data_IF_970799013806
#
_entry.id   IF_970799013806
#
_cell.length_a   1.000
_cell.length_b   1.000
_cell.length_c   1.000
_cell.angle_alpha   90.00
_cell.angle_beta   90.00
_cell.angle_gamma   90.00
#
_symmetry.space_group_name_H-M   'P 1'
#
loop_
_entity.id
_entity.type
_entity.pdbx_description
1 polymer ?
#
# COMPACT_ATOMS: atom_id res chain seq x y z
N UNK A 1 29.69 19.36 29.98
CA UNK A 1 29.07 18.60 28.69
C UNK A 1 28.21 19.12 27.42
N UNK A 2 29.07 19.59 26.41
CA UNK A 2 28.67 20.27 25.34
C UNK A 2 27.96 19.26 24.67
N UNK A 3 26.46 19.38 24.28
CA UNK A 3 25.50 18.34 23.57
C UNK A 3 26.13 18.93 21.86
N UNK A 4 27.05 18.43 21.02
CA UNK A 4 27.19 19.28 19.65
C UNK A 4 25.66 18.26 19.03
N UNK A 5 24.48 19.25 18.88
CA UNK A 5 23.37 19.07 18.11
C UNK A 5 24.00 18.90 16.24
N UNK A 6 24.34 18.04 16.04
CA UNK A 6 24.34 17.38 14.75
C UNK A 6 23.23 18.16 13.78
N UNK A 7 23.13 18.95 13.26
CA UNK A 7 22.27 19.62 12.33
C UNK A 7 22.50 18.90 11.02
N UNK A 8 21.78 18.16 10.75
CA UNK A 8 21.88 17.42 9.44
C UNK A 8 21.28 18.89 8.35
N UNK A 9 22.90 19.03 7.44
CA UNK A 9 22.18 19.81 6.31
C UNK A 9 21.13 19.78 5.94
N UNK A 10 20.14 20.54 5.65
CA UNK A 10 18.91 19.97 4.60
C UNK A 10 19.74 20.35 3.16
N UNK A 11 19.04 19.38 2.60
CA UNK A 11 19.13 19.70 0.92
C UNK A 11 18.83 20.77 0.21
N UNK A 12 18.89 21.02 -1.48
CA UNK A 12 18.23 21.33 -1.64
C UNK A 12 16.86 21.19 -2.29
N UNK A 13 17.14 19.66 -2.19
CA UNK A 13 15.64 18.36 -2.48
C UNK A 13 14.70 18.19 -1.65
N UNK A 14 15.17 18.14 0.03
CA UNK A 14 14.66 18.45 0.93
C UNK A 14 13.79 19.78 1.19
N UNK A 15 14.49 20.25 0.96
CA UNK A 15 13.74 22.25 0.84
C UNK A 15 12.63 22.26 -0.16
N UNK A 16 12.87 21.91 -1.60
CA UNK A 16 11.91 21.95 -2.35
C UNK A 16 10.80 20.93 -2.34
N UNK A 17 11.04 19.64 -1.89
CA UNK A 17 9.82 18.81 -1.56
C UNK A 17 9.23 19.57 -0.52
N UNK A 18 9.70 20.12 0.70
CA UNK A 18 9.01 20.29 2.15
C UNK A 18 8.15 22.12 2.06
N UNK A 19 8.13 22.60 0.63
CA UNK A 19 8.18 23.93 0.39
C UNK A 19 7.54 24.31 -0.99
N UNK A 20 8.12 23.67 -1.76
CA UNK A 20 7.67 24.19 -3.52
C UNK A 20 7.32 23.34 -4.02
N UNK A 21 7.22 22.10 -3.97
CA UNK A 21 6.61 20.63 -4.46
C UNK A 21 5.25 20.57 -4.87
N UNK A 22 4.69 21.06 -3.32
CA UNK A 22 3.03 21.00 -3.50
C UNK A 22 2.45 22.04 -4.84
N UNK A 23 2.90 22.90 -4.80
CA UNK A 23 2.54 24.01 -5.95
C UNK A 23 3.30 23.89 -7.29
N UNK A 24 5.10 23.62 -7.31
CA UNK A 24 5.73 23.28 -8.56
C UNK A 24 6.68 22.44 -8.40
N UNK A 25 6.75 21.78 -10.08
CA UNK A 25 7.54 20.95 -10.40
C UNK A 25 9.40 22.11 -11.06
N UNK A 26 10.26 21.15 -10.65
CA UNK A 26 11.19 21.88 -11.34
C UNK A 26 11.44 22.35 -13.07
N UNK A 27 10.63 21.13 -14.08
CA UNK A 27 10.71 21.17 -15.55
C UNK A 27 9.05 21.10 -16.25
N UNK A 28 8.56 20.90 -15.14
CA UNK A 28 7.32 21.59 -16.14
C UNK A 28 6.12 22.63 -15.60
N UNK A 29 5.22 23.48 -15.93
CA UNK A 29 4.04 23.89 -15.56
C UNK A 29 3.00 23.22 -14.71
N UNK A 30 2.42 23.47 -13.45
CA UNK A 30 1.96 22.46 -12.45
C UNK A 30 0.67 23.47 -12.16
N UNK A 31 -0.06 23.57 -10.62
CA UNK A 31 -0.09 24.64 -9.94
C UNK A 31 0.01 26.02 -10.24
N UNK A 32 1.81 26.00 -10.06
CA UNK A 32 2.41 27.05 -10.56
C UNK A 32 3.55 27.14 -11.69
N UNK A 33 4.44 27.78 -11.98
CA UNK A 33 4.92 27.82 -13.35
C UNK A 33 6.12 26.61 -12.88
N UNK A 34 6.83 26.49 -13.80
CA UNK A 34 8.28 25.55 -13.81
C UNK A 34 8.89 26.42 -13.20
N UNK A 35 10.10 25.53 -12.48
CA UNK A 35 10.90 26.49 -11.53
C UNK A 35 12.23 26.31 -12.08
N UNK A 36 12.50 25.10 -12.78
CA UNK A 36 14.30 25.46 -13.90
C UNK A 36 14.20 26.99 -14.47
N UNK A 37 14.94 27.13 -14.79
CA UNK A 37 15.19 29.10 -15.10
C UNK A 37 14.60 29.87 -14.75
N UNK A 38 13.96 29.79 -13.62
CA UNK A 38 13.31 30.90 -13.02
C UNK A 38 14.09 32.13 -12.46
N UNK A 39 15.61 31.38 -11.79
CA UNK A 39 16.47 32.67 -11.42
C UNK A 39 16.73 33.90 -12.68
N UNK A 40 17.04 33.03 -13.87
CA UNK A 40 17.15 33.64 -15.02
C UNK A 40 15.89 34.72 -15.80
N UNK A 41 14.80 34.02 -15.84
CA UNK A 41 13.54 35.12 -15.99
C UNK A 41 13.00 36.13 -14.94
N UNK A 42 13.67 36.00 -13.68
CA UNK A 42 13.55 36.78 -12.62
C UNK A 42 14.81 37.91 -13.07
N UNK A 43 16.24 37.83 -13.10
CA UNK A 43 16.80 38.48 -13.67
C UNK A 43 16.92 39.19 -15.05
N UNK A 44 16.11 38.69 -16.06
CA UNK A 44 15.69 39.34 -17.43
C UNK A 44 15.18 40.36 -16.92
N UNK A 45 13.93 40.05 -16.36
CA UNK A 45 12.90 40.95 -16.31
C UNK A 45 13.08 42.33 -15.04
N UNK A 46 14.56 42.22 -14.45
CA UNK A 46 14.07 43.47 -12.98
C UNK A 46 15.94 43.35 -13.24
N UNK A 47 16.58 42.85 -13.72
CA UNK A 47 18.12 42.79 -13.91
C UNK A 47 19.03 42.50 -12.89
N UNK A 48 18.15 41.81 -11.52
CA UNK A 48 18.50 42.03 -10.52
C UNK A 48 18.27 40.24 -10.08
N UNK A 49 18.61 39.12 -10.11
CA UNK A 49 18.38 37.97 -9.08
C UNK A 49 17.43 37.95 -8.18
N UNK A 50 18.18 38.87 -7.08
CA UNK A 50 17.48 38.94 -5.58
C UNK A 50 15.90 39.25 -5.59
N UNK A 51 15.66 39.86 -6.64
CA UNK A 51 13.67 39.67 -6.57
C UNK A 51 13.35 38.83 -6.61
N UNK A 52 14.12 37.74 -6.95
CA UNK A 52 13.07 36.22 -6.50
C UNK A 52 13.21 35.87 -4.84
N UNK A 53 13.99 36.29 -4.08
CA UNK A 53 14.30 35.88 -3.09
C UNK A 53 12.93 36.75 -2.27
N UNK A 54 12.98 37.69 -2.48
CA UNK A 54 12.06 39.05 -2.20
C UNK A 54 10.34 38.28 -2.33
N UNK A 55 10.34 37.55 -3.69
CA UNK A 55 8.92 37.20 -4.33
C UNK A 55 8.69 35.70 -3.35
N UNK A 56 9.38 34.74 -3.42
CA UNK A 56 9.24 33.49 -2.58
C UNK A 56 8.66 34.15 -0.63
N UNK A 57 9.91 35.21 -0.22
CA UNK A 57 9.32 35.41 1.13
C UNK A 57 8.23 35.92 1.31
N UNK A 58 7.89 37.15 0.10
CA UNK A 58 6.71 38.23 0.55
C UNK A 58 6.61 38.40 -1.44
N UNK A 59 5.14 37.67 -1.54
CA UNK A 59 4.75 37.67 -3.13
C UNK A 59 4.12 38.86 -3.29
N UNK A 60 3.17 38.85 -1.98
CA UNK A 60 2.12 40.49 -2.28
C UNK A 60 3.36 41.43 -2.22
N UNK A 61 3.78 41.86 -1.91
CA UNK A 61 4.98 42.69 -1.54
C UNK A 61 5.78 43.08 -3.10
N UNK A 62 5.89 42.03 -3.74
CA UNK A 62 6.14 42.09 -5.30
C UNK A 62 5.60 42.50 -6.08
N UNK A 63 4.18 41.87 -6.10
CA UNK A 63 3.02 42.03 -6.83
C UNK A 63 2.43 43.68 -6.74
N UNK A 64 2.64 44.09 -5.25
CA UNK A 64 1.97 45.86 -5.38
C UNK A 64 3.25 45.88 -5.97
N UNK A 65 4.50 45.83 -6.64
CA UNK A 65 5.55 46.85 -7.12
C UNK A 65 5.24 47.07 -8.05
N UNK A 66 4.17 45.56 -9.16
CA UNK A 66 3.63 45.76 -10.66
C UNK A 66 5.19 45.06 -11.09
N UNK A 67 5.42 44.66 -12.23
CA UNK A 67 6.37 44.14 -13.19
C UNK A 67 5.73 42.65 -12.93
N UNK A 68 7.13 42.02 -13.44
CA UNK A 68 7.06 40.29 -14.03
C UNK A 68 6.63 39.53 -12.79
N UNK A 69 6.58 39.74 -11.54
CA UNK A 69 5.84 39.42 -10.15
C UNK A 69 4.17 39.87 -10.17
N UNK A 70 3.45 40.70 -10.85
CA UNK A 70 2.02 41.16 -10.98
C UNK A 70 1.47 40.38 -12.45
N UNK A 71 2.86 40.44 -13.48
CA UNK A 71 2.32 39.80 -14.40
C UNK A 71 2.18 37.98 -14.21
N UNK A 72 2.84 37.40 -13.49
CA UNK A 72 2.91 36.25 -12.97
C UNK A 72 1.99 35.96 -12.28
N UNK A 73 1.31 36.76 -11.30
CA UNK A 73 0.00 36.68 -10.44
C UNK A 73 -1.04 36.72 -11.04
N UNK A 74 -1.16 37.48 -12.33
CA UNK A 74 -2.39 37.92 -13.47
C UNK A 74 -2.58 36.75 -13.78
N UNK A 75 -1.56 35.72 -14.67
CA UNK A 75 -1.33 34.42 -15.39
C UNK A 75 -1.90 33.49 -14.98
N UNK A 76 -1.43 32.82 -13.29
CA UNK A 76 -1.77 32.09 -12.52
C UNK A 76 -2.59 32.60 -11.34
N UNK A 77 -3.57 33.50 -12.11
CA UNK A 77 -4.74 34.00 -11.06
C UNK A 77 -5.45 32.55 -10.33
N UNK A 78 -6.26 31.56 -11.35
CA UNK A 78 -6.60 30.55 -11.19
C UNK A 78 -5.75 29.64 -9.85
N UNK A 79 -4.95 30.15 -9.76
CA UNK A 79 -4.40 28.64 -8.96
C UNK A 79 -4.07 29.92 -7.66
N UNK A 80 -4.12 31.27 -7.66
CA UNK A 80 -3.73 31.74 -6.34
C UNK A 80 -2.60 32.31 -6.40
N UNK A 81 -2.36 33.48 -5.21
CA UNK A 81 -1.21 34.07 -5.36
C UNK A 81 -0.19 33.33 -4.13
N UNK A 82 1.17 32.61 -4.58
CA UNK A 82 1.90 31.91 -4.26
C UNK A 82 1.89 32.77 -2.45
N UNK A 83 1.81 31.50 -1.29
CA UNK A 83 2.24 31.96 -0.03
C UNK A 83 4.03 32.37 0.63
N UNK A 84 3.57 33.24 1.43
CA UNK A 84 5.08 33.00 1.86
C UNK A 84 5.88 32.10 2.64
N UNK A 85 7.31 32.11 1.55
CA UNK A 85 7.77 30.78 2.14
C UNK A 85 8.76 31.79 3.69
N UNK A 86 8.93 30.95 4.62
CA UNK A 86 9.76 31.34 5.82
C UNK A 86 11.15 30.45 5.63
N UNK A 87 11.93 30.75 4.08
CA UNK A 87 13.26 30.51 4.42
C UNK A 87 14.46 31.60 4.04
N UNK A 88 15.09 31.00 4.59
CA UNK A 88 16.74 32.03 4.87
C UNK A 88 17.03 32.10 3.07
N UNK A 89 18.29 32.89 2.87
CA UNK A 89 18.23 33.45 1.68
C UNK A 89 19.19 32.26 1.15
N UNK A 90 20.32 31.72 2.43
CA UNK A 90 20.95 30.31 2.04
C UNK A 90 19.83 29.06 1.80
N UNK A 91 19.04 29.13 2.16
CA UNK A 91 18.20 28.08 1.86
C UNK A 91 17.11 27.79 0.59
N UNK A 92 16.49 29.07 -0.35
CA UNK A 92 16.42 29.87 -1.25
C UNK A 92 17.43 28.88 -2.32
N UNK A 93 18.84 29.78 -2.23
CA UNK A 93 19.49 29.26 -3.04
C UNK A 93 19.59 27.91 -2.69
N UNK A 94 19.57 26.95 -2.45
CA UNK A 94 19.76 26.06 -2.29
C UNK A 94 18.78 25.45 -3.09
N UNK A 95 17.35 25.70 -2.86
CA UNK A 95 16.00 24.74 -3.70
C UNK A 95 16.47 25.66 -4.96
N UNK A 96 17.19 26.51 -5.43
CA UNK A 96 17.39 27.62 -7.05
C UNK A 96 18.65 26.43 -7.64
N UNK A 97 18.97 26.27 -6.97
CA UNK A 97 20.45 25.31 -7.40
C UNK A 97 19.88 23.51 -7.74
N UNK A 98 18.98 23.43 -6.46
CA UNK A 98 18.39 22.17 -6.88
C UNK A 98 17.74 21.92 -8.19
N UNK A 99 16.71 22.77 -7.94
CA UNK A 99 15.50 22.76 -9.32
C UNK A 99 16.32 23.16 -10.84
N UNK A 100 17.55 24.16 -10.46
CA UNK A 100 18.28 24.18 -12.28
C UNK A 100 19.13 22.55 -12.34
N UNK A 101 19.66 22.26 -11.67
CA UNK A 101 20.47 21.39 -11.63
C UNK A 101 19.48 19.72 -12.08
N UNK A 102 18.62 19.67 -12.21
CA UNK A 102 17.19 18.66 -11.55
C UNK A 102 17.25 18.74 -13.46
N UNK A 103 17.33 16.92 -13.34
CA UNK A 103 16.98 16.06 -14.44
C UNK A 103 16.13 15.55 -14.68
N UNK A 104 15.13 15.42 -15.48
CA UNK A 104 14.05 14.63 -15.59
C UNK A 104 14.30 13.10 -15.48
N UNK A 105 13.61 12.67 -14.30
CA UNK A 105 14.10 10.70 -14.51
C UNK A 105 13.54 10.54 -15.15
N UNK A 106 14.15 9.73 -16.64
CA UNK A 106 13.61 8.82 -17.51
C UNK A 106 12.30 8.18 -17.31
N UNK A 107 11.22 8.08 -17.83
CA UNK A 107 10.06 7.18 -17.72
C UNK A 107 10.28 5.97 -17.29
N UNK A 108 9.74 5.14 -16.23
CA UNK A 108 10.28 3.29 -16.53
C UNK A 108 9.98 2.74 -17.69
N UNK A 109 10.52 1.77 -18.57
CA UNK A 109 9.77 1.92 -19.42
C UNK A 109 8.78 0.79 -19.18
N UNK A 110 7.56 1.85 -20.42
CA UNK A 110 5.90 1.42 -20.20
C UNK A 110 5.78 0.00 -20.42
N UNK A 111 5.24 -0.77 -19.53
CA UNK A 111 4.83 -1.87 -19.55
C UNK A 111 3.74 -1.69 -20.31
N UNK A 112 3.90 -2.38 -21.69
CA UNK A 112 3.06 -2.31 -22.76
C UNK A 112 1.41 -3.33 -21.81
N UNK A 113 0.43 -2.31 -22.04
CA UNK A 113 -1.10 -2.94 -21.36
C UNK A 113 -1.23 -4.15 -21.78
N UNK A 114 -0.99 -5.00 -21.04
CA UNK A 114 -1.89 -6.20 -21.13
C UNK A 114 -2.92 -6.19 -20.44
N UNK A 115 -4.24 -5.72 -21.26
CA UNK A 115 -5.42 -6.04 -20.81
C UNK A 115 -5.72 -7.44 -20.74
N UNK A 116 -4.91 -8.17 -20.24
CA UNK A 116 -5.78 -9.56 -20.03
C UNK A 116 -7.02 -10.05 -19.57
N UNK A 117 -8.19 -10.14 -19.77
CA UNK A 117 -9.23 -10.85 -18.93
C UNK A 117 -8.63 -11.53 -17.94
N UNK A 118 -9.10 -11.28 -16.95
CA UNK A 118 -8.95 -12.03 -15.42
C UNK A 118 -9.92 -13.28 -15.59
N UNK A 119 -9.58 -14.83 -16.41
CA UNK A 119 -9.77 -15.94 -16.43
C UNK A 119 -10.05 -16.06 -14.94
N UNK A 120 -10.97 -15.80 -13.80
CA UNK A 120 -11.56 -16.75 -12.39
C UNK A 120 -11.28 -18.09 -12.79
N UNK A 121 -9.83 -18.35 -13.00
CA UNK A 121 -9.62 -19.94 -12.52
C UNK A 121 -11.03 -20.47 -11.04
N UNK A 122 -11.92 -20.12 -10.80
CA UNK A 122 -12.98 -20.84 -10.30
C UNK A 122 -12.95 -21.73 -10.63
N UNK A 123 -12.61 -23.03 -9.99
CA UNK A 123 -13.30 -24.06 -9.99
C UNK A 123 -12.67 -25.53 -10.29
N UNK A 124 -11.12 -25.97 -9.71
CA UNK A 124 -10.70 -26.58 -9.62
C UNK A 124 -11.58 -27.92 -8.79
N UNK A 125 -12.12 -27.24 -7.67
CA UNK A 125 -12.71 -28.44 -6.30
C UNK A 125 -14.12 -28.56 -7.53
N UNK A 126 -14.74 -28.06 -7.81
CA UNK A 126 -15.79 -28.24 -8.74
C UNK A 126 -15.76 -29.71 -9.11
N UNK A 127 -14.88 -30.12 -10.10
CA UNK A 127 -14.57 -31.29 -11.02
C UNK A 127 -14.70 -32.09 -9.97
N UNK A 128 -13.80 -32.10 -8.87
CA UNK A 128 -13.84 -33.00 -7.98
C UNK A 128 -15.20 -33.45 -7.30
N UNK A 129 -16.13 -32.36 -6.83
CA UNK A 129 -17.56 -32.54 -6.42
C UNK A 129 -18.13 -33.59 -7.39
N UNK A 130 -18.06 -33.37 -9.02
CA UNK A 130 -18.85 -33.79 -10.02
C UNK A 130 -18.30 -35.16 -9.72
N UNK A 131 -17.08 -35.39 -10.11
CA UNK A 131 -16.26 -36.88 -10.35
C UNK A 131 -16.71 -37.72 -8.91
N UNK A 132 -16.47 -36.92 -7.48
CA UNK A 132 -16.81 -37.73 -6.95
C UNK A 132 -18.31 -37.81 -6.57
N UNK A 133 -19.42 -37.09 -7.03
CA UNK A 133 -21.05 -37.36 -6.94
C UNK A 133 -21.04 -38.57 -7.84
N UNK A 134 -20.52 -38.55 -9.18
CA UNK A 134 -20.69 -39.76 -10.05
C UNK A 134 -20.40 -40.89 -9.46
N UNK A 135 -19.35 -41.21 -9.00
CA UNK A 135 -18.30 -42.16 -8.30
C UNK A 135 -19.54 -42.62 -7.40
N UNK A 136 -20.14 -41.91 -6.44
CA UNK A 136 -21.37 -41.93 -5.22
C UNK A 136 -22.81 -42.55 -6.14
N UNK A 137 -23.21 -41.98 -7.45
CA UNK A 137 -24.23 -42.68 -7.78
C UNK A 137 -23.71 -43.97 -8.62
N UNK A 138 -22.80 -44.08 -9.17
CA UNK A 138 -22.19 -45.23 -9.67
C UNK A 138 -22.53 -46.56 -8.96
N UNK A 139 -21.16 -46.45 -7.86
CA UNK A 139 -21.21 -47.60 -6.47
C UNK A 139 -22.55 -47.51 -5.89
N UNK A 140 -23.68 -46.59 -5.95
CA UNK A 140 -25.16 -47.04 -5.09
C UNK A 140 -25.89 -47.42 -6.36
N UNK A 141 -25.88 -47.66 -7.69
CA UNK A 141 -26.56 -48.31 -8.05
C UNK A 141 -26.00 -49.85 -8.50
N UNK A 142 -24.43 -50.16 -8.74
CA UNK A 142 -23.80 -51.41 -8.70
C UNK A 142 -23.86 -51.89 -7.44
N UNK A 143 -24.42 -51.10 -6.55
CA UNK A 143 -24.60 -51.81 -4.81
C UNK A 143 -25.78 -52.34 -5.60
N UNK A 144 -26.61 -51.77 -5.85
CA UNK A 144 -28.33 -51.95 -5.53
C UNK A 144 -28.92 -52.83 -7.00
N UNK A 145 -27.80 -53.39 -7.81
CA UNK A 145 -28.02 -54.16 -8.78
C UNK A 145 -27.67 -55.57 -7.95
N UNK A 146 -26.64 -55.71 -7.40
CA UNK A 146 -26.04 -56.84 -7.05
C UNK A 146 -27.12 -57.15 -5.95
N UNK A 147 -27.71 -56.24 -5.16
CA UNK A 147 -28.60 -57.08 -4.11
C UNK A 147 -29.81 -57.81 -5.12
N UNK A 148 -30.23 -56.80 -5.57
CA UNK A 148 -30.93 -57.40 -6.57
C UNK A 148 -30.90 -58.97 -7.43
N UNK A 149 -29.87 -59.18 -7.60
CA UNK A 149 -29.14 -59.91 -8.24
C UNK A 149 -29.14 -61.34 -7.54
N UNK A 150 -28.38 -60.92 -6.06
CA UNK A 150 -28.31 -62.09 -4.58
C UNK A 150 -30.08 -62.55 -4.53
N UNK A 151 -30.88 -60.99 -4.21
CA UNK A 151 -32.28 -61.97 -3.61
C UNK A 151 -32.51 -63.10 -4.48
N UNK A 152 -32.68 -62.17 -6.56
CA UNK A 152 -33.06 -62.88 -6.91
C UNK A 152 -32.32 -64.43 -7.17
N UNK A 153 -31.41 -64.74 -7.18
CA UNK A 153 -30.55 -66.17 -6.58
C UNK A 153 -31.26 -66.78 -5.81
N UNK A 154 -31.50 -65.66 -4.46
CA UNK A 154 -31.81 -66.55 -3.09
C UNK A 154 -33.31 -67.29 -3.17
N UNK A 155 -34.52 -66.67 -3.79
CA UNK A 155 -35.78 -66.54 -4.29
C UNK A 155 -35.86 -67.77 -5.32
N UNK A 156 -34.48 -67.97 -6.15
CA UNK A 156 -34.56 -69.64 -6.75
C UNK A 156 -34.20 -70.88 -6.05
N UNK A 157 -33.35 -70.43 -5.14
CA UNK A 157 -32.89 -70.98 -3.75
C UNK A 157 -33.97 -72.01 -2.45
N UNK A 158 -35.28 -70.71 -2.97
CA UNK A 158 -36.38 -71.22 -1.60
C UNK A 158 -35.84 -70.11 -0.35
N UNK A 159 -34.95 -69.11 -0.49
CA UNK A 159 -34.58 -68.59 0.96
C UNK A 159 -35.05 -67.30 0.67
N UNK A 160 -35.39 -66.58 1.94
CA UNK A 160 -35.76 -65.40 2.38
C UNK A 160 -34.60 -64.54 1.67
N UNK A 161 -35.29 -63.22 1.09
CA UNK A 161 -34.65 -62.15 0.80
C UNK A 161 -34.06 -61.17 1.82
N UNK A 162 -32.97 -60.55 1.84
CA UNK A 162 -31.64 -60.20 2.54
C UNK A 162 -32.61 -59.16 3.05
N UNK A 163 -32.05 -58.89 4.21
CA UNK A 163 -32.80 -57.44 5.17
C UNK A 163 -32.43 -56.75 4.51
N UNK A 164 -33.31 -55.68 4.64
CA UNK A 164 -32.85 -53.90 3.90
C UNK A 164 -32.10 -53.74 4.94
N UNK A 165 -31.26 -53.04 4.92
CA UNK A 165 -30.54 -52.47 5.40
C UNK A 165 -29.94 -51.25 5.61
N UNK A 166 -30.14 -49.86 5.90
CA UNK A 166 -30.05 -48.94 5.47
C UNK A 166 -28.24 -48.29 5.35
N UNK A 167 -28.37 -47.72 4.48
CA UNK A 167 -26.84 -46.85 4.51
C UNK A 167 -25.94 -46.79 5.29
N UNK A 168 -26.32 -46.05 6.31
CA UNK A 168 -25.54 -46.16 7.71
C UNK A 168 -25.15 -46.87 8.15
N UNK A 169 -26.59 -48.53 8.33
CA UNK A 169 -25.65 -49.52 9.29
C UNK A 169 -24.60 -50.45 8.54
N UNK A 170 -25.16 -50.15 6.90
CA UNK A 170 -23.87 -50.92 6.05
C UNK A 170 -22.37 -50.50 6.11
N UNK A 171 -22.55 -49.18 6.15
CA UNK A 171 -21.15 -47.96 6.52
C UNK A 171 -20.97 -48.60 7.67
N UNK A 172 -21.69 -49.00 8.62
CA UNK A 172 -21.28 -48.90 10.38
C UNK A 172 -20.43 -50.29 10.30
N UNK A 173 -21.44 -51.75 9.87
CA UNK A 173 -20.61 -52.79 9.80
C UNK A 173 -19.40 -52.69 9.03
N UNK A 174 -19.50 -52.18 7.76
CA UNK A 174 -17.78 -52.42 7.33
C UNK A 174 -17.05 -51.52 7.91
N UNK A 175 -17.40 -50.26 8.56
CA UNK A 175 -16.29 -49.67 9.24
C UNK A 175 -15.94 -50.38 10.56
N UNK A 176 -16.80 -50.94 11.61
CA UNK A 176 -16.50 -52.13 12.38
C UNK A 176 -16.11 -53.19 11.98
N UNK A 177 -16.16 -53.81 10.81
CA UNK A 177 -15.26 -55.10 10.70
C UNK A 177 -13.48 -54.43 10.19
N UNK A 178 -13.08 -53.50 9.80
CA UNK A 178 -11.98 -52.68 9.12
C UNK A 178 -11.92 -52.29 9.78
N UNK A 179 -11.92 -51.92 10.90
CA UNK A 179 -12.01 -50.72 12.32
C UNK A 179 -9.68 -49.95 11.97
N UNK A 180 -9.31 -50.44 11.60
CA UNK A 180 -7.98 -50.61 11.33
C UNK A 180 -7.56 -49.27 10.11
N UNK A 181 -8.44 -50.17 9.00
CA UNK A 181 -8.63 -48.78 7.77
C UNK A 181 -9.76 -48.23 8.13
N UNK A 182 -10.68 -48.11 8.78
CA UNK A 182 -11.30 -47.10 8.67
C UNK A 182 -10.66 -45.75 9.78
N UNK A 183 -9.88 -46.96 11.19
CA UNK A 183 -9.55 -45.53 11.87
C UNK A 183 -8.26 -44.24 10.65
N UNK A 184 -7.56 -45.45 9.98
CA UNK A 184 -6.53 -44.66 8.94
C UNK A 184 -7.46 -43.60 8.02
N UNK A 185 -8.18 -44.42 7.61
CA UNK A 185 -9.09 -42.99 6.95
C UNK A 185 -9.72 -41.59 7.74
N UNK A 186 -9.88 -42.01 9.10
CA UNK A 186 -10.86 -41.43 9.26
C UNK A 186 -9.34 -40.32 10.14
N UNK A 187 -8.04 -40.53 10.77
CA UNK A 187 -6.79 -39.72 10.60
C UNK A 187 -6.55 -39.24 9.93
N UNK A 188 -6.23 -39.57 8.30
CA UNK A 188 -6.02 -39.14 7.44
C UNK A 188 -7.08 -37.74 7.12
N UNK A 189 -8.53 -37.86 7.37
CA UNK A 189 -9.67 -36.81 7.34
C UNK A 189 -9.31 -35.75 8.12
N UNK A 190 -9.02 -36.05 9.52
CA UNK A 190 -8.48 -35.49 10.64
C UNK A 190 -7.11 -34.38 10.16
N UNK A 191 -6.01 -35.14 10.35
CA UNK A 191 -5.07 -34.41 9.99
C UNK A 191 -5.03 -33.03 8.61
N UNK A 192 -6.17 -33.71 7.56
CA UNK A 192 -6.19 -32.92 6.38
C UNK A 192 -7.14 -31.48 7.27
N UNK A 193 -7.96 -31.99 7.60
CA UNK A 193 -9.10 -31.26 7.82
C UNK A 193 -8.14 -30.06 9.15
N UNK A 194 -7.41 -30.40 9.57
CA UNK A 194 -6.46 -29.90 10.53
C UNK A 194 -5.42 -28.63 10.15
N UNK A 195 -4.85 -29.36 8.67
CA UNK A 195 -3.97 -28.79 7.80
C UNK A 195 -4.68 -27.64 6.81
N UNK A 196 -6.04 -28.05 6.56
CA UNK A 196 -7.26 -26.51 5.75
C UNK A 196 -6.97 -25.75 6.87
N UNK A 197 -8.28 -25.99 7.76
CA UNK A 197 -8.26 -25.50 9.09
C UNK A 197 -7.21 -24.25 9.47
N UNK A 198 -6.02 -24.91 9.26
CA UNK A 198 -5.08 -23.65 9.87
C UNK A 198 -4.83 -22.92 8.28
N UNK A 199 -4.63 -23.22 7.41
CA UNK A 199 -4.36 -22.37 6.20
C UNK A 199 -6.21 -21.23 6.36
N UNK A 200 -7.31 -21.89 6.40
CA UNK A 200 -8.53 -20.55 6.95
C UNK A 200 -8.40 -20.08 7.93
N UNK A 201 -7.58 -20.35 9.02
CA UNK A 201 -7.66 -19.54 9.92
C UNK A 201 -6.66 -17.93 10.07
N UNK A 202 -5.63 -18.26 8.76
CA UNK A 202 -4.43 -17.58 8.72
C UNK A 202 -5.23 -16.25 7.46
N UNK A 203 -5.88 -17.01 6.97
CA UNK A 203 -7.08 -15.59 5.71
C UNK A 203 -8.11 -15.05 6.52
N UNK A 204 -8.13 -15.03 8.18
CA UNK A 204 -9.45 -14.37 8.60
C UNK A 204 -9.14 -12.90 8.95
N UNK A 205 -9.56 -12.07 9.24
CA UNK A 205 -10.03 -10.75 9.33
C UNK A 205 -9.63 -9.91 8.93
N UNK A 206 -9.26 -9.98 7.43
CA UNK A 206 -9.45 -8.58 6.38
C UNK A 206 -10.09 -8.86 5.11
N UNK A 207 -10.83 -7.79 5.40
CA UNK A 207 -11.71 -7.94 3.61
C UNK A 207 -11.04 -6.84 2.91
N UNK A 208 -10.96 -7.95 1.56
CA UNK A 208 -10.29 -7.01 0.87
C UNK A 208 -11.66 -6.29 -0.10
N UNK A 209 -11.00 -5.13 -0.56
CA UNK A 209 -11.66 -4.18 -1.04
C UNK A 209 -12.51 -3.48 -0.33
N UNK A 210 -12.32 -3.33 0.84
CA UNK A 210 -12.76 -2.99 2.00
C UNK A 210 -12.81 -1.03 2.07
N UNK A 211 -13.67 -0.42 1.45
CA UNK A 211 -13.88 1.02 1.04
C UNK A 211 -14.98 1.53 1.93
N UNK A 212 -15.27 2.04 3.67
CA UNK A 212 -15.71 2.27 4.10
C UNK A 212 -16.07 3.60 3.71
N UNK A 213 -17.60 4.68 3.91
CA UNK A 213 -17.32 5.74 2.96
C UNK A 213 -16.82 6.77 4.32
N UNK A 214 -16.02 7.86 3.46
CA UNK A 214 -15.35 8.79 4.59
C UNK A 214 -16.07 10.14 4.82
N UNK A 215 -15.93 10.93 6.07
CA UNK A 215 -16.24 12.23 6.40
C UNK A 215 -16.46 12.91 5.15
N UNK A 216 -15.51 13.06 4.53
CA UNK A 216 -14.74 13.68 3.38
C UNK A 216 -14.61 12.85 2.13
N UNK A 217 -15.47 13.22 0.90
CA UNK A 217 -14.87 12.55 -0.73
C UNK A 217 -13.78 13.19 -1.05
N UNK A 218 -12.35 12.27 -0.45
CA UNK A 218 -11.14 12.64 -0.54
C UNK A 218 -10.76 11.76 -2.07
N UNK A 219 -10.23 12.54 -3.03
CA UNK A 219 -9.83 11.62 -3.76
C UNK A 219 -8.28 11.59 -3.96
N UNK A 220 -7.37 10.64 -3.57
CA UNK A 220 -6.17 10.39 -4.32
C UNK A 220 -5.95 10.19 -5.44
N UNK A 221 -7.06 10.02 -6.51
CA UNK A 221 -6.75 10.14 -7.78
C UNK A 221 -6.02 11.95 -8.31
N UNK A 222 -7.12 12.74 -7.58
CA UNK A 222 -6.62 14.03 -7.74
C UNK A 222 -5.41 14.37 -7.60
N UNK A 223 -4.86 14.05 -5.76
CA UNK A 223 -4.33 14.54 -5.41
C UNK A 223 -2.82 13.68 -5.76
N UNK A 224 -2.84 12.82 -5.89
CA UNK A 224 -1.79 11.77 -6.02
C UNK A 224 -1.56 11.49 -7.32
N UNK A 225 -2.65 11.14 -8.39
CA UNK A 225 -2.66 11.11 -9.35
C UNK A 225 -2.57 11.98 -10.41
N UNK A 226 -3.70 13.23 -10.39
CA UNK A 226 -3.57 14.09 -11.09
C UNK A 226 -2.27 15.14 -11.12
N UNK A 227 -1.96 15.60 -10.13
CA UNK A 227 -1.61 16.79 -9.09
C UNK A 227 0.06 16.24 -8.72
N UNK A 228 0.16 15.01 -8.91
CA UNK A 228 1.37 14.54 -8.67
C UNK A 228 1.98 14.93 -7.21
N UNK A 229 0.85 14.86 -6.19
CA UNK A 229 1.85 15.30 -4.71
C UNK A 229 1.83 14.00 -4.15
N UNK A 230 3.15 13.84 -3.32
CA UNK A 230 4.11 12.61 -2.90
C UNK A 230 3.12 12.41 -1.96
N UNK A 231 2.84 11.06 -1.50
CA UNK A 231 2.59 10.22 -0.70
C UNK A 231 2.65 10.86 1.09
N UNK A 232 3.84 11.26 1.22
CA UNK A 232 4.75 11.72 2.46
C UNK A 232 4.67 12.77 2.93
N UNK A 233 3.90 13.91 1.51
CA UNK A 233 3.16 15.01 2.34
C UNK A 233 2.73 15.37 2.73
N UNK A 234 1.65 13.96 3.02
CA UNK A 234 -0.10 13.82 3.59
C UNK A 234 0.33 13.06 5.10
N UNK A 235 0.83 11.99 4.70
CA UNK A 235 1.40 10.56 5.43
C UNK A 235 2.80 10.64 5.77
N UNK A 236 3.06 11.81 5.80
CA UNK A 236 4.61 12.00 7.06
C UNK A 236 5.07 11.08 7.89
N UNK A 237 4.47 10.92 8.83
CA UNK A 237 4.67 9.73 9.87
C UNK A 237 4.97 8.51 9.08
N UNK A 238 4.78 7.96 7.82
CA UNK A 238 4.75 6.45 7.21
C UNK A 238 6.04 6.61 7.69
N UNK A 239 7.18 7.36 7.57
CA UNK A 239 9.26 7.36 7.39
C UNK A 239 9.22 7.49 9.00
N UNK A 240 8.54 8.38 9.98
CA UNK A 240 9.18 8.40 11.05
C UNK A 240 8.57 7.53 12.30
N UNK A 241 7.45 7.01 12.01
CA UNK A 241 6.68 6.52 13.16
C UNK A 241 6.29 4.72 12.74
N UNK A 242 5.96 4.51 13.60
CA UNK A 242 4.61 2.40 13.79
C UNK A 242 3.18 3.12 12.15
N UNK A 243 2.93 4.30 12.72
CA UNK A 243 1.33 4.68 12.05
C UNK A 243 2.01 5.53 11.08
N UNK A 244 1.25 5.37 10.01
CA UNK A 244 1.31 6.42 8.53
C UNK A 244 0.76 8.17 8.86
N UNK A 245 -0.63 7.69 9.71
CA UNK A 245 -1.28 8.52 10.25
C UNK A 245 -2.47 8.84 9.05
N UNK A 246 -2.88 9.80 9.44
CA UNK A 246 -3.95 10.66 8.68
C UNK A 246 -3.75 12.35 8.97
N UNK A 247 -3.47 12.80 7.54
CA UNK A 247 -2.89 14.10 7.92
C UNK A 247 -3.85 15.32 8.72
N UNK A 248 -3.60 15.81 9.35
CA UNK A 248 -4.17 16.83 10.52
C UNK A 248 -4.95 17.69 9.43
N UNK A 249 -5.83 18.49 9.19
CA UNK A 249 -6.82 19.42 8.84
C UNK A 249 -5.92 20.37 7.94
N UNK A 250 -4.81 20.88 9.00
CA UNK A 250 -3.86 22.17 8.67
C UNK A 250 -3.27 21.86 7.81
N UNK A 251 -2.67 20.30 7.11
CA UNK A 251 -1.79 20.07 5.82
C UNK A 251 -3.01 20.74 4.64
N UNK A 252 -4.06 20.26 4.51
CA UNK A 252 -4.63 20.41 4.04
C UNK A 252 -5.19 22.01 3.97
N UNK A 253 -5.30 22.83 4.18
CA UNK A 253 -5.14 23.97 4.37
C UNK A 253 -3.95 24.89 4.13
N UNK A 254 -2.97 24.02 3.51
CA UNK A 254 -1.76 24.40 2.85
C UNK A 254 -2.43 24.82 1.48
N UNK A 255 -2.98 24.38 0.69
CA UNK A 255 -3.34 24.28 -0.79
C UNK A 255 -4.94 24.59 -0.07
N UNK A 256 -5.69 24.86 0.26
CA UNK A 256 -7.17 24.56 0.10
C UNK A 256 -7.19 25.98 0.77
N UNK A 257 -6.73 26.86 1.75
CA UNK A 257 -6.64 28.55 1.82
C UNK A 257 -6.62 29.04 0.26
N UNK A 258 -5.98 29.13 -0.82
CA UNK A 258 -6.68 29.42 -1.66
C UNK A 258 -7.23 28.46 -3.14
N UNK A 259 -7.34 26.93 -3.00
CA UNK A 259 -8.29 26.60 -3.54
C UNK A 259 -9.23 25.87 -2.59
N UNK A 260 -10.07 26.74 -3.49
CA UNK A 260 -11.54 27.12 -2.84
C UNK A 260 -12.68 26.01 -3.45
N UNK A 261 -12.52 25.75 -4.72
CA UNK A 261 -13.45 24.62 -5.24
C UNK A 261 -12.41 23.52 -5.86
N UNK A 262 -13.12 22.23 -5.87
CA UNK A 262 -12.59 21.27 -6.65
C UNK A 262 -13.38 21.09 -7.32
N UNK A 263 -12.65 20.16 -8.47
CA UNK A 263 -12.82 19.98 -9.56
C UNK A 263 -14.59 18.54 -9.84
N UNK A 264 -14.53 18.27 -8.97
CA UNK A 264 -15.53 16.64 -9.45
C UNK A 264 -16.73 17.54 -8.22
N UNK A 265 -16.26 18.15 -7.29
CA UNK A 265 -17.50 18.13 -5.83
C UNK A 265 -17.34 19.77 -5.72
N UNK A 266 -17.13 20.58 -6.62
CA UNK A 266 -17.58 22.26 -6.55
C UNK A 266 -16.65 22.21 -4.86
N UNK A 267 -17.65 23.65 -4.33
CA UNK A 267 -17.32 23.65 -3.02
C UNK A 267 -17.71 22.49 -1.71
N UNK A 268 -18.32 21.89 -1.86
CA UNK A 268 -19.46 20.67 -0.90
C UNK A 268 -18.59 19.88 -0.23
N UNK A 269 -17.05 19.43 -0.83
CA UNK A 269 -16.45 18.43 0.02
C UNK A 269 -15.45 19.55 1.51
N UNK A 270 -14.80 20.32 0.52
CA UNK A 270 -14.00 21.62 1.00
C UNK A 270 -14.55 22.16 1.84
N UNK A 271 -15.91 22.87 2.09
CA UNK A 271 -16.83 23.17 2.61
C UNK A 271 -16.57 22.74 4.11
N UNK A 272 -16.20 21.55 4.42
CA UNK A 272 -16.48 20.69 5.51
C UNK A 272 -14.91 20.79 5.86
N UNK A 273 -13.63 20.84 5.28
CA UNK A 273 -12.74 20.75 5.90
C UNK A 273 -12.76 22.38 6.59
N UNK A 274 -13.35 23.41 5.65
CA UNK A 274 -13.69 24.98 6.89
C UNK A 274 -14.10 24.94 7.83
N UNK A 275 -15.52 24.20 7.56
CA UNK A 275 -16.33 24.02 8.84
C UNK A 275 -15.54 23.14 10.16
N UNK A 276 -14.82 22.00 10.21
CA UNK A 276 -14.00 21.75 10.61
C UNK A 276 -12.82 22.69 11.33
N UNK A 277 -11.90 23.59 10.30
CA UNK A 277 -11.09 24.19 11.38
C UNK A 277 -11.08 25.92 11.59
N UNK A 278 -12.59 25.83 11.29
CA UNK A 278 -13.00 27.45 11.59
C UNK A 278 -12.60 28.61 10.50
N UNK A 279 -12.55 27.87 9.38
CA UNK A 279 -11.96 28.83 8.22
C UNK A 279 -13.28 30.00 7.44
N UNK A 280 -13.36 31.19 7.64
CA UNK A 280 -13.75 31.66 6.77
C UNK A 280 -13.45 32.22 5.32
N UNK A 281 -13.90 31.76 4.33
CA UNK A 281 -13.46 31.73 3.24
C UNK A 281 -13.56 33.34 2.41
N UNK A 282 -14.46 34.15 2.65
CA UNK A 282 -15.09 35.33 2.25
C UNK A 282 -13.81 36.39 3.21
N UNK A 283 -13.47 35.88 4.44
CA UNK A 283 -12.69 36.88 5.44
C UNK A 283 -11.50 35.96 4.55
N UNK A 284 -11.26 35.11 4.35
CA UNK A 284 -9.88 34.24 3.84
C UNK A 284 -8.73 33.94 5.34
N UNK A 285 -9.90 34.29 6.27
CA UNK A 285 -9.21 34.23 7.74
C UNK A 285 -9.84 32.97 8.12
N UNK A 286 -8.36 32.61 10.01
CA UNK A 286 -9.61 32.07 10.85
C UNK A 286 -10.36 32.72 11.65
N UNK A 287 -11.74 31.76 11.89
CA UNK A 287 -12.50 32.39 13.05
C UNK A 287 -12.21 32.24 14.22
N UNK A 288 -11.19 31.76 14.56
CA UNK A 288 -10.91 30.97 15.98
C UNK A 288 -12.10 30.31 16.95
N UNK A 289 -12.79 29.71 16.21
CA UNK A 289 -14.00 29.08 16.48
C UNK A 289 -13.67 27.31 15.84
N UNK A 290 -12.73 26.69 16.03
CA UNK A 290 -12.62 25.43 15.91
C UNK A 290 -14.13 24.43 16.05
N UNK A 291 -14.69 23.85 14.84
CA UNK A 291 -15.87 22.76 14.27
C UNK A 291 -15.59 21.84 15.30
N UNK A 292 -16.40 20.80 14.50
CA UNK A 292 -16.06 19.09 15.14
C UNK A 292 -15.13 18.71 14.62
N UNK A 293 -14.66 17.76 15.07
CA UNK A 293 -13.14 17.03 14.42
C UNK A 293 -14.04 15.97 13.06
N UNK A 294 -13.02 16.13 11.97
CA UNK A 294 -13.37 14.86 11.06
C UNK A 294 -12.82 13.77 11.63
N UNK A 295 -13.99 12.82 11.67
CA UNK A 295 -14.34 11.33 12.01
C UNK A 295 -14.00 10.12 11.22
N UNK A 296 -12.74 10.49 10.66
CA UNK A 296 -11.79 9.31 9.66
C UNK A 296 -11.81 8.24 9.92
N UNK A 297 -12.74 6.92 8.85
CA UNK A 297 -12.85 5.45 9.38
C UNK A 297 -11.13 4.60 8.63
N UNK A 298 -10.72 3.95 9.60
CA UNK A 298 -9.56 3.28 9.59
C UNK A 298 -10.02 2.40 8.41
N UNK A 299 -8.81 2.55 7.21
CA UNK A 299 -9.48 1.26 6.08
C UNK A 299 -8.23 0.07 6.14
N UNK A 300 -7.27 0.24 6.90
CA UNK A 300 -5.80 -0.90 6.81
C UNK A 300 -5.87 -0.97 8.52
N UNK A 301 -6.82 -2.22 8.72
CA UNK A 301 -6.61 -2.18 10.67
C UNK A 301 -5.79 -3.84 10.79
N UNK A 302 -4.93 -3.75 11.18
CA UNK A 302 -4.68 -4.79 12.02
C UNK A 302 -4.74 -5.11 13.56
N UNK A 303 -5.58 -6.54 13.95
CA UNK A 303 -5.73 -6.65 15.35
C UNK A 303 -4.83 -6.18 16.38
N UNK A 304 -5.18 -6.17 17.68
CA UNK A 304 -4.13 -5.39 18.21
C UNK A 304 -2.64 -6.11 18.92
N UNK A 305 -2.92 -7.31 18.81
CA UNK A 305 -1.57 -8.50 19.07
C UNK A 305 -0.81 -8.61 17.88
N UNK A 306 -1.16 -7.41 16.74
CA UNK A 306 -0.02 -7.98 15.79
C UNK A 306 0.25 -6.39 15.43
N UNK A 307 2.15 -6.33 15.83
CA UNK A 307 3.09 -5.24 15.41
C UNK A 307 3.28 -5.24 13.89
N UNK A 308 3.22 -3.73 13.85
CA UNK A 308 3.63 -3.33 12.23
C UNK A 308 4.03 -2.08 12.30
N UNK A 309 5.35 -1.82 11.70
CA UNK A 309 5.97 -0.67 11.74
C UNK A 309 6.26 0.10 10.69
N UNK A 310 5.79 0.81 10.02
CA UNK A 310 5.91 1.46 8.56
C UNK A 310 7.59 2.31 8.53
N UNK A 311 7.49 2.92 9.46
CA UNK A 311 9.40 2.96 9.29
C UNK A 311 10.49 2.08 8.84
N UNK A 312 9.81 0.99 9.38
CA UNK A 312 10.53 -0.28 9.33
C UNK A 312 10.75 -0.76 7.75
N UNK A 313 9.31 -0.71 7.35
CA UNK A 313 9.16 -0.73 6.07
C UNK A 313 9.54 -0.17 5.15
N UNK A 314 9.20 0.98 5.11
CA UNK A 314 9.39 1.92 4.27
C UNK A 314 10.92 2.91 3.92
N UNK A 315 11.80 3.01 4.90
CA UNK A 315 12.83 3.46 5.24
C UNK A 315 13.82 2.36 4.99
N UNK A 316 13.88 1.59 6.05
CA UNK A 316 15.01 0.20 6.35
C UNK A 316 14.63 -0.59 5.46
N UNK A 317 13.51 -1.26 5.06
CA UNK A 317 13.39 -1.97 3.82
C UNK A 317 13.23 -2.01 2.61
N UNK A 318 13.10 -0.56 2.47
CA UNK A 318 13.36 0.60 1.69
C UNK A 318 11.97 -0.12 0.55
N UNK A 319 10.93 0.03 0.90
CA UNK A 319 9.73 -1.03 0.24
C UNK A 319 8.54 0.74 -0.54
N UNK A 320 7.94 0.45 -1.54
CA UNK A 320 7.36 1.42 -2.02
C UNK A 320 5.61 1.45 -1.28
N UNK A 321 5.08 2.31 -1.25
CA UNK A 321 3.68 2.53 -1.02
C UNK A 321 2.75 1.79 -1.73
N UNK A 322 2.93 1.54 -2.85
CA UNK A 322 2.37 1.10 -3.57
C UNK A 322 2.78 -0.72 -3.68
N UNK A 323 3.12 -1.23 -2.98
CA UNK A 323 3.53 -2.43 -2.78
C UNK A 323 2.66 -3.15 -1.97
N UNK A 324 2.03 -2.23 -1.04
CA UNK A 324 1.29 -2.66 0.16
C UNK A 324 0.04 -1.92 -0.20
N UNK A 325 -0.40 -0.66 -0.66
CA UNK A 325 -1.29 0.02 -0.83
C UNK A 325 -1.75 0.01 -2.30
N UNK A 326 -1.07 -1.00 -2.73
CA UNK A 326 -1.54 -0.91 -4.71
C UNK A 326 -1.43 0.45 -5.39
N UNK A 327 -2.08 1.36 -5.96
CA UNK A 327 -2.21 1.96 -7.16
C UNK A 327 -2.93 3.30 -6.83
N UNK A 328 -2.61 3.96 -5.60
CA UNK A 328 -3.72 5.02 -4.76
C UNK A 328 -4.07 6.19 -6.02
N UNK A 329 -2.57 6.16 -6.91
CA UNK A 329 -2.66 7.26 -7.79
C UNK A 329 -3.78 7.25 -8.66
N UNK A 330 -4.65 6.36 -8.66
CA UNK A 330 -5.55 5.71 -9.94
C UNK A 330 -7.20 5.36 -9.29
N UNK A 331 -7.19 5.86 -7.32
CA UNK A 331 -8.18 5.22 -6.58
C UNK A 331 -8.93 6.71 -6.00
N UNK A 332 -10.02 7.00 -5.96
CA UNK A 332 -10.86 8.42 -5.72
C UNK A 332 -10.54 7.71 -3.85
N UNK A 333 -11.35 6.80 -3.22
CA UNK A 333 -11.16 6.18 -2.11
C UNK A 333 -10.35 5.35 -1.84
N UNK A 334 -9.69 5.57 -0.21
CA UNK A 334 -8.76 4.27 -0.18
C UNK A 334 -9.36 3.29 0.13
N UNK A 335 -8.71 2.11 0.06
CA UNK A 335 -9.09 0.20 0.11
C UNK A 335 -8.42 -0.42 0.62
N UNK A 336 -8.54 -1.26 0.89
CA UNK A 336 -7.94 -2.42 0.65
C UNK A 336 -7.83 -3.35 -0.44
N UNK A 337 -6.17 -3.08 -1.08
CA UNK A 337 -6.24 -3.98 -2.58
C UNK A 337 -6.70 -4.65 -2.35
N UNK A 338 -7.17 -6.12 -3.36
CA UNK A 338 -6.98 -7.65 -3.25
C UNK A 338 -5.30 -7.76 -4.14
N UNK A 339 -5.07 -8.48 -3.32
CA UNK A 339 -3.69 -9.75 -3.42
C UNK A 339 -3.38 -9.72 -4.78
N UNK A 340 -4.00 -10.12 -5.79
CA UNK A 340 -4.06 -10.36 -6.90
C UNK A 340 -2.80 -8.86 -7.27
N UNK A 341 -3.76 -7.90 -6.86
CA UNK A 341 -3.11 -6.38 -7.91
C UNK A 341 -1.74 -6.04 -7.18
N UNK A 342 -1.81 -6.33 -6.05
CA UNK A 342 -0.63 -6.37 -5.13
C UNK A 342 0.72 -7.49 -5.74
N UNK A 343 0.28 -8.58 -6.09
CA UNK A 343 1.19 -9.54 -6.85
C UNK A 343 1.32 -8.88 -7.85
N UNK A 344 0.43 -8.73 -8.78
CA UNK A 344 1.37 -8.06 -10.04
C UNK A 344 2.10 -6.70 -10.07
N UNK A 345 2.52 -5.76 -9.03
CA UNK A 345 2.89 -4.87 -8.60
C UNK A 345 4.06 -4.85 -8.17
N UNK A 346 4.54 -6.24 -7.14
CA UNK A 346 5.30 -6.98 -6.52
C UNK A 346 6.08 -7.43 -7.30
N UNK A 347 5.77 -8.34 -8.55
CA UNK A 347 6.38 -9.13 -9.48
C UNK A 347 6.77 -8.15 -10.23
N UNK A 348 6.75 -7.19 -10.52
CA UNK A 348 7.30 -6.12 -11.12
C UNK A 348 8.31 -5.35 -10.58
N UNK A 349 8.77 -5.85 -9.22
CA UNK A 349 9.35 -5.20 -8.49
C UNK A 349 10.91 -6.43 -8.42
N UNK A 350 10.12 -7.35 -8.20
CA UNK A 350 11.35 -8.39 -7.06
C UNK A 350 11.38 -9.84 -7.96
N UNK A 351 10.72 -9.99 -9.44
CA UNK A 351 10.58 -10.78 -10.55
C UNK A 351 9.41 -11.85 -10.84
N UNK A 352 9.19 -12.26 -11.69
CA UNK A 352 8.34 -13.72 -11.93
C UNK A 352 7.82 -14.14 -11.08
N UNK A 353 8.82 -14.68 -10.42
CA UNK A 353 9.03 -15.74 -9.13
C UNK A 353 8.04 -15.57 -7.84
N UNK A 354 8.08 -14.39 -7.56
CA UNK A 354 7.17 -13.50 -6.46
C UNK A 354 5.68 -13.89 -6.27
N UNK A 355 5.53 -14.47 -5.21
CA UNK A 355 3.70 -14.44 -5.76
C UNK A 355 3.24 -14.02 -4.13
N UNK A 356 1.86 -13.92 -4.64
CA UNK A 356 1.24 -13.21 -3.28
C UNK A 356 -0.28 -14.11 -3.41
N UNK A 357 -0.70 -15.35 -3.21
CA UNK A 357 -2.06 -16.10 -2.65
C UNK A 357 -2.57 -16.01 -1.86
N UNK A 358 -2.16 -15.61 -0.75
CA UNK A 358 -3.35 -14.64 0.51
C UNK A 358 -3.51 -13.80 0.60
N UNK A 359 -4.96 -13.42 1.17
CA UNK A 359 -5.37 -12.12 1.31
C UNK A 359 -4.89 -10.94 1.73
N UNK A 360 -4.76 -9.54 1.13
CA UNK A 360 -4.38 -8.83 1.43
C UNK A 360 -4.63 -8.52 3.36
N UNK A 361 -3.03 -8.32 3.98
CA UNK A 361 -3.27 -7.94 5.51
C UNK A 361 -3.47 -9.37 6.23
N UNK A 362 -4.01 -10.00 5.95
CA UNK A 362 -3.45 -12.01 6.64
C UNK A 362 -2.24 -11.74 6.99
N UNK A 363 -2.43 -13.09 7.89
CA UNK A 363 -1.18 -13.27 8.68
C UNK A 363 -0.19 -14.12 7.50
N UNK A 364 -1.11 -15.00 6.43
CA UNK A 364 -0.37 -15.50 5.32
C UNK A 364 0.40 -14.09 4.41
N UNK A 365 -0.37 -13.15 4.11
CA UNK A 365 0.05 -12.46 3.43
C UNK A 365 1.42 -12.02 3.62
N UNK A 366 1.75 -11.56 4.56
CA UNK A 366 2.82 -11.10 5.35
C UNK A 366 4.04 -12.27 5.34
N UNK A 367 4.08 -13.77 6.05
CA UNK A 367 4.87 -14.51 5.79
C UNK A 367 5.43 -14.40 4.39
N UNK A 368 4.66 -14.88 3.32
CA UNK A 368 4.36 -15.04 1.70
C UNK A 368 5.63 -13.66 1.19
N UNK A 369 5.14 -12.59 1.72
CA UNK A 369 6.26 -11.60 1.52
C UNK A 369 7.72 -11.54 2.18
N UNK A 370 7.69 -11.70 3.28
CA UNK A 370 9.01 -12.12 3.99
C UNK A 370 9.94 -13.29 3.64
N UNK A 371 9.07 -14.54 3.42
CA UNK A 371 10.03 -15.53 2.88
C UNK A 371 10.46 -15.14 1.47
N UNK A 372 9.53 -14.49 0.19
CA UNK A 372 10.39 -14.07 -1.03
C UNK A 372 11.24 -12.86 -0.88
N UNK A 373 11.23 -11.66 -0.32
CA UNK A 373 11.23 -10.00 -0.34
C UNK A 373 12.48 -9.71 -0.08
N UNK A 374 13.91 -9.93 -1.06
CA UNK A 374 15.10 -9.22 -1.04
C UNK A 374 14.65 -7.84 -0.05
N UNK A 375 15.65 -8.06 0.57
CA UNK A 375 15.66 -6.18 1.38
C UNK A 375 16.41 -5.67 0.94
N UNK A 376 15.54 -4.70 0.09
CA UNK A 376 16.42 -3.38 -1.16
C UNK A 376 17.10 -2.40 -0.38
N UNK A 377 17.08 -2.27 1.55
CA UNK A 377 17.61 -1.29 2.13
C UNK A 377 19.27 -1.92 2.00
N UNK A 378 19.33 -3.12 2.10
CA UNK A 378 20.67 -4.16 2.60
C UNK A 378 21.63 -3.35 1.57
N UNK A 379 21.31 -3.16 0.42
CA UNK A 379 22.35 -3.04 -1.32
C UNK A 379 22.16 -1.35 -0.85
N UNK A 380 21.60 -0.72 -0.09
CA UNK A 380 21.33 1.12 0.59
C UNK A 380 22.52 1.03 1.31
N UNK A 381 23.79 1.70 0.65
CA UNK A 381 24.76 1.89 1.33
C UNK A 381 24.91 3.21 2.70
N UNK A 382 23.84 3.95 2.44
CA UNK A 382 22.71 5.10 3.07
C UNK A 382 22.38 4.97 4.70
N UNK A 383 21.91 3.50 4.43
CA UNK A 383 21.01 3.02 5.31
C UNK A 383 22.10 2.02 6.37
N UNK A 384 21.75 3.49 7.50
CA UNK A 384 22.68 3.20 9.07
C UNK A 384 22.56 1.91 9.12
N UNK A 385 21.80 1.06 9.66
CA UNK A 385 21.24 -0.16 9.34
C UNK A 385 21.69 -1.29 9.22
N UNK A 386 21.68 -1.23 7.97
CA UNK A 386 22.78 -2.23 6.90
C UNK A 386 24.28 -2.52 7.11
N UNK A 387 24.58 -1.04 6.64
CA UNK A 387 26.13 -0.53 6.92
C UNK A 387 26.59 -1.26 8.19
N UNK A 388 25.95 -1.36 8.99
CA UNK A 388 26.01 -1.74 10.65
C UNK A 388 26.18 -3.64 10.66
N UNK A 389 24.93 -3.66 10.23
CA UNK A 389 25.04 -5.87 9.73
C UNK A 389 25.71 -6.03 8.95
N UNK A 390 26.14 -5.42 7.61
CA UNK A 390 26.82 -5.80 6.67
C UNK A 390 28.46 -5.92 7.68
N UNK A 391 28.71 -4.95 8.30
CA UNK A 391 30.18 -4.97 9.01
C UNK A 391 30.09 -5.96 10.31
N UNK A 392 29.14 -6.61 10.82
CA UNK A 392 28.67 -7.51 11.61
C UNK A 392 29.05 -8.82 10.96
N UNK A 393 28.18 -9.21 10.08
CA UNK A 393 28.21 -10.30 8.98
C UNK A 393 29.90 -10.35 8.12
N UNK A 394 30.65 -9.77 8.27
CA UNK A 394 31.29 -9.74 7.27
C UNK A 394 33.07 -10.07 8.48
N UNK A 395 32.99 -9.88 9.54
CA UNK A 395 33.50 -10.52 10.97
C UNK A 395 33.45 -11.97 11.39
N UNK A 396 32.30 -12.37 10.70
CA UNK A 396 31.86 -13.68 10.62
C UNK A 396 31.80 -14.54 9.69
N UNK A 397 33.07 -15.32 9.34
CA UNK A 397 33.10 -15.64 8.01
C UNK A 397 31.85 -16.72 7.72
N UNK A 398 31.56 -17.87 8.76
CA UNK A 398 30.81 -18.56 8.52
C UNK A 398 29.30 -17.93 8.08
N UNK A 399 28.49 -16.89 8.77
CA UNK A 399 27.79 -16.25 8.45
C UNK A 399 27.61 -15.59 7.11
N UNK A 400 28.95 -14.74 7.10
CA UNK A 400 29.12 -14.21 5.44
C UNK A 400 28.89 -15.26 4.43
N UNK A 401 29.75 -16.41 4.57
CA UNK A 401 29.57 -17.63 3.41
C UNK A 401 27.98 -17.80 3.32
N UNK A 402 27.26 -17.90 4.71
CA UNK A 402 25.22 -18.33 4.60
C UNK A 402 24.36 -17.86 3.83
N UNK A 403 25.01 -16.25 4.14
CA UNK A 403 24.13 -15.55 3.70
C UNK A 403 23.83 -14.17 2.96
N UNK A 404 25.62 -13.87 2.13
CA UNK A 404 26.24 -12.94 1.39
C UNK A 404 26.49 -13.36 0.35
N UNK A 405 27.07 -15.08 0.11
CA UNK A 405 27.95 -14.78 -1.38
C UNK A 405 27.08 -14.95 -2.37
N UNK A 406 25.69 -14.84 -2.47
CA UNK A 406 24.81 -14.20 -3.38
C UNK A 406 24.52 -12.77 -3.77
N UNK A 407 24.56 -12.16 -2.90
CA UNK A 407 25.15 -10.50 -2.62
C UNK A 407 22.86 -10.53 -2.57
N UNK A 408 22.19 -11.56 -2.01
CA UNK A 408 20.66 -10.97 -1.64
C UNK A 408 20.39 -11.68 -0.32
N UNK A 409 20.22 -10.63 0.09
CA UNK A 409 19.60 -11.27 1.82
C UNK A 409 17.87 -11.24 1.68
N UNK A 410 17.65 -12.11 1.97
CA UNK A 410 15.71 -12.04 2.37
C UNK A 410 15.24 -11.57 3.72
N UNK A 411 14.50 -11.32 3.96
CA UNK A 411 13.91 -10.74 4.97
C UNK A 411 13.68 -12.23 6.30
N UNK A 412 13.54 -13.39 5.43
CA UNK A 412 13.60 -14.17 6.28
C UNK A 412 15.01 -14.78 7.22
N UNK A 413 15.83 -14.63 6.11
CA UNK A 413 17.38 -14.52 7.05
C UNK A 413 17.97 -13.27 7.88
N UNK A 414 17.34 -12.36 7.48
CA UNK A 414 17.11 -11.37 8.63
C UNK A 414 16.40 -11.63 9.76
N UNK A 415 15.68 -12.89 10.20
CA UNK A 415 14.50 -13.63 11.21
C UNK A 415 13.50 -12.73 10.96
N UNK A 416 12.75 -12.17 10.02
CA UNK A 416 11.67 -11.10 9.95
C UNK A 416 10.72 -12.67 9.84
N UNK A 417 10.62 -13.48 9.79
CA UNK A 417 9.67 -14.89 9.93
C UNK A 417 9.05 -15.12 11.41
N UNK A 418 10.26 -14.69 12.58
CA UNK A 418 10.21 -15.08 13.85
C UNK A 418 8.67 -14.44 14.47
N UNK A 419 8.15 -15.32 15.08
CA UNK A 419 6.96 -14.89 15.48
C UNK A 419 6.89 -13.62 16.46
N UNK A 420 7.88 -13.29 17.13
CA UNK A 420 8.12 -12.52 18.31
C UNK A 420 8.29 -11.46 17.05
N UNK A 421 8.53 -11.25 16.10
CA UNK A 421 8.68 -9.82 15.34
C UNK A 421 7.40 -9.07 15.36
N UNK A 422 6.50 -9.99 14.92
CA UNK A 422 5.06 -9.43 14.38
C UNK A 422 3.69 -9.72 15.69
N UNK A 423 4.22 -10.67 16.56
CA UNK A 423 3.74 -10.46 18.09
C UNK A 423 3.91 -10.49 19.01
N UNK A 424 3.29 -9.78 20.30
CA UNK A 424 3.48 -9.06 21.00
C UNK A 424 3.34 -10.73 22.24
#
# INVERSE_FOLDING_TARGET
MVFAVNTFAQTGEDLFKANCASCHKPDADYTGPALKGAASRWQKAYGDTLKIYEWIKNPKSVVDQGGYGAELATKWKASGIMTNQPLTDAQIFLVLNYVESYTTPAPPPAAAGAEGEVKEEGGSWLWWVIVGTIFIIIATAVGTVRKQLVNANREKEGLAPLEEKTYLQTWGAWAWRNKVLAGFIAFFFLMGGLVDGTYILMDVGVYENYKPEQPIKFSHKIHAGDNKINCVYCHNSAEKSKHAGIPSTNVCMNCHKAIQKGTQTDTLEISKIYAAIGFNTKANAYTGKIGEPLKWLKVHNLPDHVYFNHSQHVVVGGLECRQCHGNMEKEDVARIMPHDSLAKINKQIYGAEFTMNRPTLTMGWCIECHEQAVSKGYNDDKNGYYVELKKRLRKNKKLFKQHLEDDKVTVEELGGWECAKCHY
#
